data_IF_705118993572
#
_entry.id   IF_705118993572
#
_cell.length_a   1.000
_cell.length_b   1.000
_cell.length_c   1.000
_cell.angle_alpha   90.00
_cell.angle_beta   90.00
_cell.angle_gamma   90.00
#
_symmetry.space_group_name_H-M   'P 1'
#
loop_
_entity.id
_entity.type
_entity.pdbx_description
1 polymer ?
#
# COMPACT_ATOMS: atom_id res chain seq x y z
N UNK A 1 -5.21 7.78 14.22
CA UNK A 1 -5.42 6.78 15.72
C UNK A 1 -4.92 5.53 15.46
N UNK A 2 -4.08 4.93 16.21
CA UNK A 2 -2.41 4.24 15.83
C UNK A 2 -2.78 3.38 14.83
N UNK A 3 -3.81 3.03 14.58
CA UNK A 3 -4.67 2.37 13.01
C UNK A 3 -4.23 2.77 11.69
N UNK A 4 -4.91 4.29 11.92
CA UNK A 4 -4.95 5.38 10.79
C UNK A 4 -3.38 5.38 10.55
N UNK A 5 -2.45 5.56 11.47
CA UNK A 5 -1.26 6.37 11.68
C UNK A 5 -0.42 5.24 10.69
N UNK A 6 -0.89 4.38 10.73
CA UNK A 6 0.35 2.80 10.02
C UNK A 6 -0.36 2.57 9.23
N UNK A 7 -1.88 2.84 8.44
CA UNK A 7 -2.17 2.61 7.11
C UNK A 7 -1.64 4.01 6.43
N UNK A 8 -1.28 5.17 7.12
CA UNK A 8 -0.86 6.34 6.07
C UNK A 8 0.77 5.94 6.01
N UNK A 9 1.34 5.29 6.53
CA UNK A 9 2.85 4.70 6.55
C UNK A 9 3.35 3.96 5.46
N UNK A 10 2.09 2.83 5.47
CA UNK A 10 1.58 1.27 4.41
C UNK A 10 1.87 2.06 2.99
N UNK A 11 1.00 3.19 3.17
CA UNK A 11 0.30 3.91 1.85
C UNK A 11 1.86 4.34 1.02
N UNK A 12 2.29 5.10 2.25
CA UNK A 12 3.53 5.74 1.39
C UNK A 12 4.69 4.94 1.22
N UNK A 13 4.54 4.12 2.00
CA UNK A 13 5.89 3.10 0.99
C UNK A 13 5.68 2.26 0.05
N UNK A 14 4.66 2.07 0.37
CA UNK A 14 3.81 1.39 -1.24
C UNK A 14 4.08 1.97 -2.36
N UNK A 15 3.73 3.43 -2.19
CA UNK A 15 4.00 4.68 -3.34
C UNK A 15 5.47 5.20 -3.72
N UNK A 16 5.89 5.10 -2.85
CA UNK A 16 8.00 4.87 -2.65
C UNK A 16 8.82 3.87 -3.63
N UNK A 17 7.88 2.58 -3.29
CA UNK A 17 8.41 1.60 -4.01
C UNK A 17 7.90 1.53 -5.63
N UNK A 18 6.69 1.73 -5.49
CA UNK A 18 6.29 2.10 -7.10
C UNK A 18 6.77 3.35 -8.06
N UNK A 19 7.01 4.23 -7.34
CA UNK A 19 7.64 5.37 -7.57
C UNK A 19 9.38 5.08 -8.17
N UNK A 20 10.15 4.24 -7.75
CA UNK A 20 11.06 3.68 -7.86
C UNK A 20 10.77 2.73 -8.56
N UNK A 21 10.06 2.19 -9.51
CA UNK A 21 9.79 1.35 -10.32
C UNK A 21 10.14 -0.32 -10.23
N UNK A 22 9.13 -0.63 -8.89
CA UNK A 22 9.10 -1.72 -8.39
C UNK A 22 7.93 -2.31 -8.92
N UNK A 23 7.73 -3.85 -9.36
CA UNK A 23 6.94 -4.53 -9.92
C UNK A 23 5.44 -4.31 -8.26
N UNK A 24 4.50 -5.09 -8.63
CA UNK A 24 3.64 -5.20 -7.79
C UNK A 24 4.43 -7.14 -7.08
N UNK A 25 5.04 -7.64 -7.99
CA UNK A 25 5.32 -9.14 -7.62
C UNK A 25 6.38 -8.97 -6.46
N UNK A 26 7.45 -7.58 -6.66
CA UNK A 26 8.52 -7.22 -5.62
C UNK A 26 7.80 -6.55 -4.23
N UNK A 27 7.02 -6.12 -4.65
CA UNK A 27 6.25 -5.11 -3.40
C UNK A 27 5.75 -6.35 -2.84
N UNK A 28 4.57 -7.49 -3.41
CA UNK A 28 4.01 -8.56 -2.58
C UNK A 28 4.82 -9.32 -1.53
N UNK A 29 6.32 -9.97 -2.50
CA UNK A 29 7.76 -10.68 -1.72
C UNK A 29 7.86 -9.83 -0.57
N UNK A 30 8.17 -7.96 -0.50
CA UNK A 30 8.62 -7.44 0.55
C UNK A 30 7.45 -7.34 1.52
N UNK A 31 6.45 -7.49 1.38
CA UNK A 31 5.38 -7.43 2.30
C UNK A 31 4.90 -8.85 2.57
N UNK A 32 5.33 -9.84 2.18
CA UNK A 32 5.33 -11.32 3.04
C UNK A 32 3.87 -11.30 1.85
N UNK A 33 3.19 -11.68 1.25
CA UNK A 33 2.00 -11.33 0.60
C UNK A 33 2.55 -12.53 -0.97
N UNK A 34 1.39 -13.10 -0.53
CA UNK A 34 1.72 -14.86 -2.00
C UNK A 34 1.48 -14.76 -3.30
N UNK A 35 0.86 -12.99 -3.70
CA UNK A 35 0.91 -12.54 -4.94
C UNK A 35 0.75 -11.12 -4.76
N UNK A 36 1.28 -10.74 -6.06
CA UNK A 36 1.16 -9.32 -6.77
C UNK A 36 -0.10 -8.53 -6.88
N UNK A 37 -1.41 -9.63 -7.09
CA UNK A 37 -2.42 -8.80 -6.49
C UNK A 37 -3.02 -8.48 -5.06
N UNK A 38 -2.76 -9.27 -3.76
CA UNK A 38 -2.86 -9.03 -2.80
C UNK A 38 -2.21 -7.69 -2.49
N UNK A 39 -0.69 -7.25 -2.97
CA UNK A 39 -0.20 -5.94 -3.06
C UNK A 39 -0.93 -5.15 -3.18
N UNK A 40 -1.44 -5.23 -4.76
CA UNK A 40 -2.46 -4.53 -5.16
C UNK A 40 -3.95 -3.78 -4.81
N UNK A 41 -4.19 -5.02 -4.48
CA UNK A 41 -5.65 -4.59 -3.47
C UNK A 41 -5.66 -4.19 -2.45
N UNK A 42 -4.59 -4.64 -1.20
CA UNK A 42 -3.83 -3.67 -0.25
C UNK A 42 -4.14 -2.49 -0.68
N UNK A 43 -3.12 -2.02 -1.66
CA UNK A 43 -2.96 -0.49 -1.40
C UNK A 43 -4.31 -0.05 -2.26
N UNK A 44 -4.89 -0.49 -2.92
CA UNK A 44 -6.24 0.39 -3.01
C UNK A 44 -7.23 0.22 -2.16
N UNK A 45 -7.56 -0.48 -0.70
CA UNK A 45 -8.10 -0.31 0.37
C UNK A 45 -7.43 0.56 1.42
N UNK A 46 -6.24 0.44 1.25
CA UNK A 46 -5.61 2.06 2.10
C UNK A 46 -5.54 3.32 1.40
N UNK A 47 -5.58 3.40 -0.17
CA UNK A 47 -5.40 4.48 -0.40
C UNK A 47 -7.24 5.15 -0.92
N UNK A 48 -8.03 4.15 -1.01
CA UNK A 48 -9.15 4.49 -1.16
C UNK A 48 -10.09 5.18 0.29
N UNK A 49 -9.11 4.52 1.70
CA UNK A 49 -9.72 5.66 2.68
C UNK A 49 -8.92 6.52 3.07
N UNK A 50 -7.68 6.66 2.33
CA UNK A 50 -7.12 8.32 2.87
C UNK A 50 -7.28 9.65 1.70
N UNK A 51 -8.19 8.53 0.68
CA UNK A 51 -9.14 10.04 -0.36
C UNK A 51 -10.54 10.53 0.52
N UNK A 52 -11.36 9.19 1.16
CA UNK A 52 -12.12 9.56 2.04
C UNK A 52 -12.01 10.54 3.54
N UNK A 53 -10.75 10.29 3.68
CA UNK A 53 -10.68 11.49 5.12
C UNK A 53 -9.96 12.88 4.50
N UNK A 54 -9.89 13.09 3.75
CA UNK A 54 -9.81 14.38 3.00
C UNK A 54 -11.00 15.18 3.07
N UNK A 55 -12.19 14.80 2.86
CA UNK A 55 -13.67 15.25 2.56
C UNK A 55 -14.00 15.49 3.57
#
# INVERSE_FOLDING_TARGET
>A
SARADLDELETGLIRMARGRGMTWQEIAFGLGLGTPQAARQRYERLAGRAAGEEE
#
